data_IF_294245546452
#
_entry.id   IF_294245546452
#
_cell.length_a   1.000
_cell.length_b   1.000
_cell.length_c   1.000
_cell.angle_alpha   90.00
_cell.angle_beta   90.00
_cell.angle_gamma   90.00
#
_symmetry.space_group_name_H-M   'P 1'
#
loop_
_entity.id
_entity.type
_entity.pdbx_description
1 polymer ?
#
# COMPACT_ATOMS: atom_id res chain seq x y z
N UNK A 1 24.59 -17.97 -1.67
CA UNK A 1 23.64 -16.86 -2.54
C UNK A 1 23.14 -15.69 -1.46
N UNK A 2 23.36 -14.78 -1.94
CA UNK A 2 23.23 -13.57 -0.99
C UNK A 2 21.43 -13.34 -0.98
N UNK A 3 20.67 -13.29 -0.27
CA UNK A 3 19.39 -12.63 -0.53
C UNK A 3 19.28 -11.13 -1.08
N UNK A 4 18.40 -11.26 -1.91
CA UNK A 4 18.25 -10.05 -2.95
C UNK A 4 18.05 -8.83 -2.01
N UNK A 5 18.17 -7.34 -2.05
CA UNK A 5 18.64 -6.63 -1.58
C UNK A 5 17.01 -5.25 -2.07
N UNK A 6 16.24 -4.34 -1.77
CA UNK A 6 15.86 -3.38 -1.61
C UNK A 6 16.01 -2.04 -1.94
N UNK A 7 15.85 -0.99 -2.13
CA UNK A 7 15.58 -0.28 -2.19
C UNK A 7 14.61 0.34 -1.18
N UNK A 8 15.05 0.91 0.02
CA UNK A 8 14.22 1.29 1.76
C UNK A 8 13.66 2.84 1.00
N UNK A 9 12.49 2.93 1.84
CA UNK A 9 11.45 3.67 1.42
C UNK A 9 10.57 3.27 2.14
N UNK A 10 9.03 3.92 1.74
CA UNK A 10 8.08 3.68 2.22
C UNK A 10 6.55 3.32 1.15
N UNK A 11 5.90 2.76 1.70
CA UNK A 11 4.32 2.29 0.47
C UNK A 11 3.31 2.33 1.52
N UNK A 12 2.69 3.38 0.75
CA UNK A 12 1.10 3.55 1.38
C UNK A 12 0.16 3.05 0.49
N UNK A 13 -0.72 2.22 1.26
CA UNK A 13 -2.07 1.50 0.71
C UNK A 13 -3.35 2.17 1.26
N UNK A 14 -4.17 2.59 0.08
CA UNK A 14 -5.48 2.67 0.41
C UNK A 14 -6.38 1.90 0.79
N UNK A 15 -7.01 2.05 1.92
CA UNK A 15 -7.93 1.06 2.20
C UNK A 15 -9.35 1.29 2.30
N UNK A 16 -9.85 0.27 1.80
CA UNK A 16 -11.34 0.52 1.10
C UNK A 16 -12.44 1.10 0.47
N UNK A 17 -12.62 0.15 -0.34
CA UNK A 17 -12.79 0.45 -1.53
C UNK A 17 -14.53 1.52 -1.77
N UNK A 18 -15.28 1.11 -0.96
CA UNK A 18 -16.80 1.74 -0.25
C UNK A 18 -17.01 3.43 0.02
N UNK A 19 -15.80 3.60 0.20
CA UNK A 19 -15.66 5.60 0.75
C UNK A 19 -16.22 6.55 -0.53
N UNK A 20 -17.09 6.33 -1.71
CA UNK A 20 -17.53 7.27 -2.64
C UNK A 20 -18.61 6.41 -2.18
N UNK A 21 -19.14 5.49 -1.73
CA UNK A 21 -20.97 5.29 -2.11
C UNK A 21 -22.05 6.14 -1.83
N UNK A 22 -21.26 7.11 -0.88
CA UNK A 22 -22.41 8.21 -0.94
C UNK A 22 -22.26 9.56 -1.60
N UNK A 23 -21.22 9.71 -2.85
CA UNK A 23 -21.07 10.77 -3.39
C UNK A 23 -21.86 10.66 -4.64
N UNK A 24 -22.11 11.90 -5.14
CA UNK A 24 -22.83 12.03 -6.27
C UNK A 24 -21.50 12.19 -7.73
N UNK A 25 -22.00 11.80 -8.52
CA UNK A 25 -20.94 11.51 -9.79
C UNK A 25 -19.60 13.17 -9.58
N UNK A 26 -20.40 14.02 -9.79
CA UNK A 26 -20.11 15.49 -9.64
C UNK A 26 -19.18 15.75 -8.49
N UNK A 27 -19.49 15.29 -7.12
CA UNK A 27 -18.32 14.65 -6.11
C UNK A 27 -17.41 14.07 -5.96
N UNK A 28 -17.59 13.16 -6.76
CA UNK A 28 -16.71 12.02 -6.49
C UNK A 28 -15.64 12.70 -7.78
N UNK A 29 -16.21 13.13 -9.12
CA UNK A 29 -15.02 13.57 -9.80
C UNK A 29 -13.97 14.53 -9.35
N UNK A 30 -14.94 15.76 -8.42
CA UNK A 30 -13.92 16.96 -7.91
C UNK A 30 -13.05 15.90 -6.77
N UNK A 31 -13.48 14.71 -5.41
CA UNK A 31 -12.50 14.19 -5.19
C UNK A 31 -11.17 13.38 -5.51
N UNK A 32 -11.69 12.33 -6.61
CA UNK A 32 -10.84 11.99 -7.66
C UNK A 32 -9.49 12.50 -8.57
N UNK A 33 -9.97 14.31 -8.52
CA UNK A 33 -9.14 15.28 -9.48
C UNK A 33 -8.38 15.40 -8.03
N UNK A 34 -8.68 16.30 -7.13
CA UNK A 34 -7.80 16.32 -5.99
C UNK A 34 -6.95 14.92 -5.67
N UNK A 35 -7.03 14.27 -5.68
CA UNK A 35 -6.30 12.91 -5.31
C UNK A 35 -5.20 12.62 -6.56
N UNK A 36 -5.51 12.95 -7.79
CA UNK A 36 -4.44 12.99 -8.79
C UNK A 36 -3.86 13.72 -8.96
N UNK A 37 -4.17 15.10 -8.62
CA UNK A 37 -3.41 16.23 -7.93
C UNK A 37 -2.23 16.13 -7.12
N UNK A 38 -2.93 15.46 -6.13
CA UNK A 38 -2.06 14.95 -5.05
C UNK A 38 -0.85 14.47 -5.04
N UNK A 39 -0.95 13.01 -6.37
CA UNK A 39 -0.12 12.37 -6.45
C UNK A 39 0.69 12.65 -7.87
N UNK A 40 0.19 13.73 -8.48
CA UNK A 40 0.94 14.37 -9.17
C UNK A 40 2.30 15.24 -9.16
N UNK A 41 1.61 16.01 -7.91
CA UNK A 41 2.68 17.00 -7.11
C UNK A 41 3.43 15.91 -6.09
N UNK A 42 3.14 15.11 -5.57
CA UNK A 42 4.48 13.74 -4.77
C UNK A 42 5.21 13.42 -6.26
N UNK A 43 4.75 13.20 -7.06
CA UNK A 43 5.95 12.86 -8.27
C UNK A 43 7.07 13.87 -8.72
N UNK A 44 6.02 15.37 -8.88
CA UNK A 44 7.05 16.05 -9.32
C UNK A 44 8.18 16.49 -8.28
N UNK A 45 7.99 16.18 -6.91
CA UNK A 45 8.64 16.82 -6.00
C UNK A 45 9.29 15.26 -5.65
N UNK A 46 9.88 14.16 -6.60
CA UNK A 46 10.18 13.20 -6.23
C UNK A 46 10.09 12.29 -4.72
N UNK A 47 9.03 12.59 -4.51
CA UNK A 47 8.66 12.11 -2.95
C UNK A 47 7.69 10.71 -3.60
N UNK A 48 6.94 10.82 -4.76
CA UNK A 48 6.15 9.42 -5.26
C UNK A 48 6.94 8.84 -6.52
N UNK A 49 7.54 7.46 -6.27
CA UNK A 49 8.19 7.21 -7.48
C UNK A 49 7.36 5.79 -8.46
N UNK A 50 6.22 5.88 -8.13
CA UNK A 50 5.92 4.74 -8.46
C UNK A 50 4.09 4.33 -8.07
N UNK A 51 3.23 4.00 -7.80
CA UNK A 51 1.88 3.67 -7.95
C UNK A 51 0.85 3.12 -8.34
N UNK A 52 -0.21 2.33 -8.40
CA UNK A 52 -1.50 2.38 -9.11
C UNK A 52 -2.54 2.36 -8.43
N UNK A 53 -3.81 2.27 -9.03
CA UNK A 53 -4.83 1.88 -8.92
C UNK A 53 -5.55 0.82 -9.21
N UNK A 54 -6.06 -0.16 -8.08
CA UNK A 54 -6.52 -1.31 -8.12
C UNK A 54 -7.83 -1.47 -8.42
N UNK A 55 -8.23 -2.14 -9.23
CA UNK A 55 -9.54 -2.47 -9.56
C UNK A 55 -10.15 -3.53 -7.95
N UNK A 56 -11.37 -3.61 -8.44
CA UNK A 56 -12.42 -3.93 -7.03
C UNK A 56 -12.31 -5.71 -6.98
N UNK A 57 -11.66 -6.32 -8.08
CA UNK A 57 -11.86 -7.69 -8.54
C UNK A 57 -11.21 -8.74 -8.26
N UNK A 58 -10.71 -9.58 -7.55
CA UNK A 58 -9.66 -10.29 -6.86
C UNK A 58 -9.48 -11.78 -6.77
N UNK A 59 -9.06 -12.44 -6.59
CA UNK A 59 -9.07 -13.98 -6.03
C UNK A 59 -7.71 -13.83 -5.07
N UNK A 60 -8.15 -14.88 -4.17
CA UNK A 60 -7.02 -15.33 -3.24
C UNK A 60 -7.01 -16.62 -2.93
N UNK A 61 -5.58 -16.91 -3.59
CA UNK A 61 -5.29 -18.25 -3.46
C UNK A 61 -4.74 -18.55 -2.05
N UNK A 62 -5.03 -19.80 -1.56
CA UNK A 62 -4.54 -20.50 0.23
C UNK A 62 -4.42 -22.27 -0.49
N UNK A 63 -3.90 -22.20 0.87
CA UNK A 63 -3.94 -23.75 0.92
C UNK A 63 -2.84 -24.54 0.42
N UNK A 64 -2.40 -25.76 1.22
CA UNK A 64 -1.51 -26.28 0.58
C UNK A 64 -1.13 -26.30 -1.06
N UNK A 65 0.03 -26.13 -1.63
CA UNK A 65 0.10 -26.22 -3.46
C UNK A 65 -0.90 -25.18 -3.96
N UNK A 66 -1.56 -24.44 -3.23
CA UNK A 66 -2.28 -23.38 -4.32
C UNK A 66 -3.81 -24.29 -4.20
N UNK A 67 -4.37 -24.72 -3.51
CA UNK A 67 -5.76 -25.88 -4.01
C UNK A 67 -6.85 -25.08 -3.82
N UNK A 68 -6.73 -24.21 -3.19
CA UNK A 68 -7.57 -22.48 -2.79
C UNK A 68 -8.09 -21.47 -3.69
N UNK A 69 -8.76 -21.61 -4.60
CA UNK A 69 -8.76 -20.37 -5.13
C UNK A 69 -10.67 -19.79 -4.96
N UNK A 70 -10.32 -18.66 -4.13
CA UNK A 70 -11.64 -17.89 -3.53
C UNK A 70 -11.24 -16.63 -5.03
N UNK A 71 -12.68 -16.14 -4.85
CA UNK A 71 -12.76 -14.46 -5.15
C UNK A 71 -12.53 -13.93 -3.75
N UNK A 72 -11.94 -12.48 -3.99
CA UNK A 72 -11.92 -11.57 -3.13
C UNK A 72 -10.84 -10.94 -2.66
N UNK A 73 -10.48 -9.78 -2.42
CA UNK A 73 -11.34 -9.20 -0.98
C UNK A 73 -12.21 -8.42 -1.72
N UNK A 74 -13.69 -8.45 -0.72
CA UNK A 74 -14.90 -7.84 -1.55
C UNK A 74 -14.34 -6.41 -1.06
N UNK A 75 -15.45 -5.61 -2.33
CA UNK A 75 -14.52 -3.65 -2.05
C UNK A 75 -15.11 -3.49 -0.43
N UNK A 76 -15.58 -4.01 0.11
CA UNK A 76 -17.09 -3.56 1.28
C UNK A 76 -15.40 -4.25 2.67
N UNK A 77 -14.78 -5.28 1.84
CA UNK A 77 -14.03 -5.66 3.20
C UNK A 77 -12.98 -4.33 3.81
N UNK A 78 -12.47 -5.09 4.95
CA UNK A 78 -11.40 -3.80 5.29
C UNK A 78 -9.85 -4.04 4.62
N UNK A 79 -9.65 -5.26 4.57
CA UNK A 79 -8.57 -6.05 3.71
C UNK A 79 -8.86 -5.91 2.28
N UNK A 80 -10.09 -5.27 1.64
CA UNK A 80 -9.80 -4.56 0.31
C UNK A 80 -8.48 -3.27 0.42
N UNK A 81 -7.67 -3.29 -0.93
CA UNK A 81 -6.98 -1.87 -0.99
C UNK A 81 -6.97 -1.72 -2.27
N UNK A 82 -7.38 -0.35 -2.74
CA UNK A 82 -7.63 0.36 -3.76
C UNK A 82 -6.73 0.46 -4.57
N UNK A 83 -5.14 1.18 -4.25
CA UNK A 83 -4.33 1.29 -4.84
C UNK A 83 -2.93 1.54 -3.68
N UNK A 84 -1.93 1.78 -4.35
CA UNK A 84 -0.65 2.23 -3.68
C UNK A 84 -0.07 3.33 -4.18
N UNK A 85 0.68 3.69 -3.46
CA UNK A 85 2.11 4.50 -3.66
C UNK A 85 3.30 4.24 -2.76
N UNK A 86 4.11 4.50 -4.12
CA UNK A 86 5.63 4.09 -3.41
C UNK A 86 6.25 5.08 -2.77
N UNK A 87 6.95 5.53 -2.03
CA UNK A 87 7.25 6.66 -1.47
C UNK A 87 8.92 6.58 -1.13
N UNK A 88 9.45 7.35 -1.80
CA UNK A 88 10.99 8.03 -1.80
C UNK A 88 11.81 8.47 -0.37
N UNK A 89 10.65 8.18 0.60
CA UNK A 89 11.44 8.91 1.96
C UNK A 89 11.99 8.13 2.81
N UNK A 90 12.50 8.85 3.48
CA UNK A 90 13.73 8.05 4.81
C UNK A 90 12.79 7.96 6.29
N UNK A 91 11.82 8.40 6.20
CA UNK A 91 11.51 8.61 8.03
C UNK A 91 9.93 8.20 7.62
N UNK A 92 9.56 7.17 8.90
CA UNK A 92 8.36 7.67 9.13
C UNK A 92 7.44 8.67 9.11
N UNK A 93 7.66 9.17 9.63
CA UNK A 93 7.02 10.71 10.23
C UNK A 93 6.80 11.60 8.89
N UNK A 94 8.16 11.42 7.82
CA UNK A 94 7.72 12.30 6.52
C UNK A 94 6.49 11.24 5.72
N UNK A 95 6.62 10.25 5.79
CA UNK A 95 5.59 9.41 5.05
C UNK A 95 4.05 9.50 5.41
N UNK A 96 3.57 9.50 7.15
CA UNK A 96 2.74 9.72 7.68
C UNK A 96 2.03 10.69 7.40
N UNK A 97 3.14 12.01 7.33
CA UNK A 97 3.24 13.70 6.96
C UNK A 97 2.18 13.59 4.96
N UNK A 98 2.64 12.37 4.52
CA UNK A 98 2.55 12.94 3.18
C UNK A 98 0.71 12.53 3.48
N UNK A 99 1.19 10.67 3.75
CA UNK A 99 -0.26 10.44 4.30
C UNK A 99 -1.40 10.82 4.38
N UNK A 100 -1.31 12.22 5.29
CA UNK A 100 -2.18 12.62 6.29
C UNK A 100 -3.28 14.06 5.28
N UNK A 101 -2.23 14.24 3.65
CA UNK A 101 -2.90 15.04 2.69
C UNK A 101 -3.87 14.08 1.59
N UNK A 102 -3.97 12.88 2.55
CA UNK A 102 -4.82 12.11 1.27
C UNK A 102 -6.31 12.55 1.14
N UNK A 103 -7.19 13.01 0.08
CA UNK A 103 -8.41 13.39 -0.16
C UNK A 103 -9.26 12.56 0.76
N UNK A 104 -9.32 10.95 -0.20
CA UNK A 104 -10.34 10.28 0.31
C UNK A 104 -10.50 9.79 1.91
N UNK A 105 -9.30 10.45 2.93
CA UNK A 105 -9.46 10.29 4.66
C UNK A 105 -11.17 11.19 4.88
N UNK A 106 -11.48 12.31 4.40
CA UNK A 106 -12.26 12.96 4.31
C UNK A 106 -13.94 11.74 4.35
N UNK A 107 -13.80 10.87 3.72
CA UNK A 107 -14.76 10.18 3.25
C UNK A 107 -14.92 8.91 3.92
N UNK A 108 -13.96 8.51 4.93
CA UNK A 108 -13.77 7.21 5.80
C UNK A 108 -12.94 6.27 4.99
N UNK A 109 -12.20 6.64 4.12
CA UNK A 109 -10.79 5.83 3.27
C UNK A 109 -9.68 5.80 4.87
N UNK A 110 -8.93 4.76 4.92
CA UNK A 110 -7.57 4.51 5.53
C UNK A 110 -6.50 4.70 4.94
N UNK A 111 -5.50 5.30 5.28
CA UNK A 111 -4.35 4.96 4.11
C UNK A 111 -3.09 4.17 5.37
N UNK A 112 -3.04 3.08 4.92
CA UNK A 112 -1.60 2.13 5.95
C UNK A 112 -0.88 2.39 5.52
N UNK A 113 0.83 3.21 6.01
CA UNK A 113 1.96 3.09 6.09
C UNK A 113 3.02 1.92 6.48
N UNK A 114 3.78 1.81 5.44
CA UNK A 114 4.49 0.84 5.88
C UNK A 114 5.92 1.37 5.23
N UNK A 115 7.44 0.73 5.88
CA UNK A 115 8.09 0.99 5.69
C UNK A 115 8.55 -0.40 4.33
N UNK A 116 9.82 -0.36 4.07
CA UNK A 116 10.29 -1.24 2.72
C UNK A 116 11.04 -1.43 3.62
N UNK A 117 11.15 -3.21 3.76
CA UNK A 117 12.35 -3.52 4.52
C UNK A 117 13.75 -4.17 3.16
N UNK A 118 14.92 -3.61 3.60
CA UNK A 118 16.15 -3.82 2.51
C UNK A 118 16.01 -5.78 1.99
N UNK A 119 15.62 -6.48 2.94
CA UNK A 119 16.03 -7.49 2.53
C UNK A 119 14.47 -8.33 3.12
N UNK A 120 14.24 -9.86 2.79
CA UNK A 120 13.26 -10.55 3.18
C UNK A 120 13.18 -10.62 4.37
N UNK A 121 12.22 -10.18 5.56
CA UNK A 121 11.98 -9.97 7.19
C UNK A 121 12.28 -11.62 7.26
N UNK A 122 11.73 -12.53 6.95
CA UNK A 122 11.83 -14.12 7.31
C UNK A 122 13.04 -14.74 6.79
N UNK A 123 14.12 -14.43 5.96
CA UNK A 123 15.39 -14.53 5.87
C UNK A 123 16.06 -14.27 6.72
N UNK A 124 16.00 -12.43 7.07
CA UNK A 124 16.74 -11.96 8.07
C UNK A 124 16.44 -12.67 9.44
N UNK A 125 15.33 -13.27 9.40
CA UNK A 125 15.00 -14.40 10.57
C UNK A 125 15.32 -15.25 11.00
N UNK A 126 15.85 -16.23 9.84
CA UNK A 126 16.16 -17.39 9.92
C UNK A 126 17.77 -17.54 9.79
N UNK A 127 18.25 -16.40 8.92
CA UNK A 127 20.07 -15.73 8.97
C UNK A 127 20.15 -15.73 11.03
N UNK A 128 19.69 -14.77 11.42
CA UNK A 128 19.43 -14.55 12.95
C UNK A 128 19.72 -15.84 14.14
N UNK A 129 18.32 -16.36 13.55
CA UNK A 129 18.15 -17.80 14.19
C UNK A 129 19.64 -18.92 14.37
N UNK A 130 19.72 -19.39 12.89
CA UNK A 130 21.29 -19.89 12.63
C UNK A 130 22.15 -19.60 13.22
N UNK A 131 22.10 -18.21 13.12
CA UNK A 131 23.89 -17.88 13.96
C UNK A 131 23.86 -17.83 15.51
N UNK A 132 22.53 -17.79 16.12
CA UNK A 132 22.23 -17.84 17.19
C UNK A 132 22.63 -19.47 17.75
N UNK A 133 22.07 -20.01 17.13
CA UNK A 133 22.15 -21.76 16.93
C UNK A 133 24.11 -22.44 17.13
N UNK A 134 24.80 -21.16 16.46
CA UNK A 134 25.58 -21.77 16.22
C UNK A 134 26.65 -21.01 17.22
N UNK A 135 26.33 -20.05 17.79
CA UNK A 135 27.23 -19.38 18.78
C UNK A 135 27.55 -20.35 20.26
#
# INVERSE_FOLDING_TARGET
MEAPRYKTGHIIFFRGNDWDKNLSPEELQRVTGQFMAWFDRLSREGKAIGGAPLENEGKIVSGSRGRTVSDGPFAESKEAIGGYFMLDVESMEEAVEIARQCPILDYGAKVEVRPVAPQCVQMRKAQQQLATAMA
#
